data_IF_746206681000
#
_entry.id   IF_746206681000
#
_cell.length_a   1.000
_cell.length_b   1.000
_cell.length_c   1.000
_cell.angle_alpha   90.00
_cell.angle_beta   90.00
_cell.angle_gamma   90.00
#
_symmetry.space_group_name_H-M   'P 1'
#
loop_
_entity.id
_entity.type
_entity.pdbx_description
1 polymer ?
#
# COMPACT_ATOMS: atom_id res chain seq x y z
N UNK A 1 6.17 -5.24 -38.38
CA UNK A 1 5.13 -6.16 -38.32
C UNK A 1 5.43 -6.74 -37.16
N UNK A 2 4.09 -6.35 -36.05
CA UNK A 2 4.03 -5.92 -34.88
C UNK A 2 4.02 -7.40 -33.84
N UNK A 3 5.10 -7.59 -32.86
CA UNK A 3 4.72 -8.60 -31.69
C UNK A 3 3.54 -7.87 -30.86
N UNK A 4 2.24 -7.68 -31.20
CA UNK A 4 1.17 -7.66 -30.18
C UNK A 4 1.12 -9.19 -29.55
N UNK A 5 1.71 -9.37 -28.85
CA UNK A 5 1.82 -10.90 -27.67
C UNK A 5 2.00 -10.42 -25.89
N UNK A 6 1.07 -10.77 -25.35
CA UNK A 6 0.89 -11.19 -24.12
C UNK A 6 0.51 -8.86 -23.44
N UNK A 7 -0.44 -9.14 -22.82
CA UNK A 7 -0.76 -8.17 -21.87
C UNK A 7 -2.09 -8.16 -21.24
N UNK A 8 -2.74 -9.56 -21.57
CA UNK A 8 -4.15 -9.74 -20.95
C UNK A 8 -3.84 -11.06 -19.72
N UNK A 9 -3.28 -11.22 -18.65
CA UNK A 9 -2.75 -12.64 -18.22
C UNK A 9 -2.51 -11.73 -16.42
N UNK A 10 -2.77 -10.73 -15.63
CA UNK A 10 -2.51 -10.12 -14.75
C UNK A 10 -3.74 -9.81 -13.50
N UNK A 11 -4.92 -9.54 -14.15
CA UNK A 11 -5.92 -8.98 -13.49
C UNK A 11 -6.63 -9.93 -12.85
N UNK A 12 -6.54 -11.65 -12.69
CA UNK A 12 -6.76 -12.57 -11.71
C UNK A 12 -6.40 -13.14 -10.46
N UNK A 13 -5.18 -12.58 -9.94
CA UNK A 13 -4.62 -12.90 -8.51
C UNK A 13 -4.36 -12.18 -7.39
N UNK A 14 -5.23 -11.82 -7.40
CA UNK A 14 -5.18 -10.90 -5.47
C UNK A 14 -6.57 -10.58 -5.18
N UNK A 15 -7.27 -11.53 -5.04
CA UNK A 15 -8.94 -12.16 -4.65
C UNK A 15 -8.41 -13.11 -3.88
N UNK A 16 -7.68 -13.13 -2.63
CA UNK A 16 -7.70 -14.55 -2.09
C UNK A 16 -6.84 -14.51 -0.21
N UNK A 17 -6.67 -13.07 -0.25
CA UNK A 17 -5.70 -13.10 1.34
C UNK A 17 -5.86 -11.53 1.57
N UNK A 18 -6.69 -10.79 2.03
CA UNK A 18 -7.11 -9.68 2.95
C UNK A 18 -8.52 -9.98 3.60
N UNK A 19 -8.80 -11.00 4.35
CA UNK A 19 -9.72 -10.90 4.86
C UNK A 19 -9.60 -9.64 6.39
N UNK A 20 -9.75 -8.79 6.10
CA UNK A 20 -9.52 -7.59 7.75
C UNK A 20 -9.24 -6.31 7.13
N UNK A 21 -8.90 -5.65 5.67
CA UNK A 21 -8.34 -4.13 5.86
C UNK A 21 -9.60 -3.29 5.74
N UNK A 22 -10.52 -3.23 6.67
CA UNK A 22 -11.24 -2.02 6.78
C UNK A 22 -10.86 -1.04 6.53
N UNK A 23 -9.93 0.32 5.71
CA UNK A 23 -9.84 1.61 6.20
C UNK A 23 -11.32 2.54 6.41
N UNK A 24 -11.18 2.57 7.68
CA UNK A 24 -11.97 3.78 7.74
C UNK A 24 -11.19 4.85 7.78
N UNK A 25 -11.91 5.29 6.62
CA UNK A 25 -11.48 6.71 6.00
C UNK A 25 -11.89 7.72 6.96
N UNK A 26 -11.76 8.52 7.59
CA UNK A 26 -12.22 10.01 8.49
C UNK A 26 -13.21 10.66 7.71
N UNK A 27 -14.25 10.34 7.62
CA UNK A 27 -15.17 11.24 6.94
C UNK A 27 -14.81 12.76 6.64
N UNK A 28 -13.98 13.63 7.58
CA UNK A 28 -13.77 14.76 7.73
C UNK A 28 -12.14 14.97 6.43
N UNK A 29 -12.19 13.79 6.01
CA UNK A 29 -11.09 13.97 4.70
C UNK A 29 -11.48 14.60 3.48
N UNK A 30 -11.49 15.24 2.47
CA UNK A 30 -11.83 16.01 1.50
C UNK A 30 -11.45 14.86 0.36
N UNK A 31 -12.56 14.40 -0.25
CA UNK A 31 -12.01 13.17 -1.57
C UNK A 31 -10.77 13.96 -2.25
N UNK A 32 -9.62 13.46 -2.17
CA UNK A 32 -8.64 13.79 -2.78
C UNK A 32 -8.22 12.93 -4.32
N UNK A 33 -8.69 13.96 -5.70
CA UNK A 33 -8.62 13.52 -6.69
C UNK A 33 -7.37 12.55 -7.09
N UNK A 34 -7.47 11.70 -7.58
CA UNK A 34 -6.57 10.48 -7.51
C UNK A 34 -6.42 11.01 -9.11
N UNK A 35 -5.35 11.04 -9.12
CA UNK A 35 -4.71 11.65 -10.46
C UNK A 35 -4.89 10.73 -11.75
N UNK A 36 -5.00 10.42 -13.13
CA UNK A 36 -5.29 10.27 -14.36
C UNK A 36 -4.03 9.71 -14.98
N UNK A 37 -4.61 8.73 -15.37
CA UNK A 37 -3.32 7.66 -16.49
C UNK A 37 -1.88 6.89 -15.30
N UNK A 38 -0.64 6.34 -16.08
CA UNK A 38 -0.11 4.93 -15.71
C UNK A 38 0.69 5.46 -14.15
N UNK A 39 0.51 4.95 -12.81
CA UNK A 39 1.47 4.98 -11.87
C UNK A 39 2.40 4.04 -12.17
N UNK A 40 3.59 4.65 -11.92
CA UNK A 40 4.80 3.95 -11.89
C UNK A 40 5.82 3.60 -10.57
N UNK A 41 6.40 2.61 -10.59
CA UNK A 41 7.69 3.21 -9.48
C UNK A 41 8.33 4.13 -9.62
N UNK A 42 8.60 4.75 -8.69
CA UNK A 42 9.17 5.91 -8.15
C UNK A 42 9.80 6.36 -7.09
N UNK A 43 11.17 7.14 -6.65
CA UNK A 43 11.47 7.59 -5.82
C UNK A 43 10.89 8.84 -4.94
N UNK A 44 9.77 9.28 -5.18
CA UNK A 44 9.16 9.97 -4.92
C UNK A 44 9.20 10.21 -3.19
N UNK A 45 8.74 8.92 -2.69
CA UNK A 45 8.82 8.71 -1.29
C UNK A 45 9.87 8.20 -0.26
N UNK A 46 11.03 7.91 -1.17
CA UNK A 46 12.38 7.51 -0.65
C UNK A 46 12.74 8.00 0.72
N UNK A 47 13.45 8.03 1.47
CA UNK A 47 13.82 8.76 2.82
C UNK A 47 12.60 8.91 3.68
N UNK A 48 11.45 8.89 3.29
CA UNK A 48 10.26 9.70 4.42
C UNK A 48 9.93 8.52 5.44
N UNK A 49 9.37 9.00 6.52
CA UNK A 49 8.60 8.13 7.01
C UNK A 49 7.54 8.57 7.81
N UNK A 50 6.23 8.24 7.35
CA UNK A 50 4.98 8.14 7.44
C UNK A 50 4.30 7.51 9.12
N UNK A 51 3.56 8.15 9.96
CA UNK A 51 3.14 7.55 11.01
C UNK A 51 1.41 7.34 10.75
N UNK A 52 1.18 6.03 11.01
CA UNK A 52 -0.33 5.70 11.19
C UNK A 52 -0.71 5.35 12.60
N UNK A 53 -2.11 5.55 12.53
CA UNK A 53 -2.78 5.37 14.11
C UNK A 53 -4.26 4.20 13.48
N UNK A 54 -4.01 3.25 13.57
CA UNK A 54 -4.99 1.94 13.39
C UNK A 54 -5.90 1.50 14.69
N UNK A 55 -7.04 1.18 14.17
CA UNK A 55 -7.33 0.43 15.27
C UNK A 55 -7.83 -1.02 15.10
N UNK A 56 -7.52 -1.86 15.76
CA UNK A 56 -7.73 -3.39 15.36
C UNK A 56 -9.19 -3.93 15.82
N UNK A 57 -10.14 -4.21 14.13
CA UNK A 57 -11.32 -4.32 14.63
C UNK A 57 -11.52 -5.91 14.76
N UNK A 58 -12.47 -6.39 16.25
CA UNK A 58 -12.48 -6.95 17.30
C UNK A 58 -12.23 -6.78 18.15
N UNK A 59 -10.98 -6.45 19.03
CA UNK A 59 -10.47 -6.00 20.06
C UNK A 59 -10.64 -4.63 20.37
N UNK A 60 -10.46 -3.71 19.15
CA UNK A 60 -10.53 -2.06 19.69
C UNK A 60 -9.14 -1.82 20.30
N UNK A 61 -7.98 -2.35 20.48
CA UNK A 61 -6.51 -2.20 19.96
C UNK A 61 -5.88 -0.86 19.55
N UNK A 62 -5.59 0.19 19.66
CA UNK A 62 -5.19 1.10 18.99
C UNK A 62 -3.83 0.77 18.97
N UNK A 63 -3.17 0.92 17.30
CA UNK A 63 -1.94 0.74 16.78
C UNK A 63 -1.35 1.73 16.69
N UNK A 64 -0.20 1.57 16.84
CA UNK A 64 0.83 2.82 16.02
C UNK A 64 1.75 2.58 15.21
N UNK A 65 1.93 2.69 14.18
CA UNK A 65 2.92 2.09 13.15
C UNK A 65 3.67 3.34 12.21
N UNK A 66 4.87 2.96 11.88
CA UNK A 66 6.07 3.74 11.07
C UNK A 66 5.64 3.08 9.49
N UNK A 67 5.34 3.34 8.28
CA UNK A 67 5.70 3.40 7.37
C UNK A 67 7.31 3.63 6.67
N UNK A 68 8.15 3.15 6.63
CA UNK A 68 9.52 3.44 5.70
C UNK A 68 9.66 3.21 4.29
N UNK A 69 9.86 4.80 3.89
CA UNK A 69 10.04 4.40 1.99
C UNK A 69 11.63 4.31 1.86
N UNK A 70 11.99 3.38 0.94
CA UNK A 70 13.47 3.48 0.30
C UNK A 70 13.57 2.07 -0.73
N UNK A 71 14.37 2.93 -2.19
CA UNK A 71 14.54 2.63 -3.33
C UNK A 71 12.96 1.95 -3.57
N UNK A 72 12.13 2.76 -4.18
CA UNK A 72 11.39 2.20 -4.26
C UNK A 72 10.27 1.12 -3.84
N UNK A 73 10.67 0.72 -2.52
CA UNK A 73 10.00 0.00 -1.82
C UNK A 73 9.07 0.79 -0.47
N UNK A 74 8.51 0.12 0.09
CA UNK A 74 8.13 0.97 1.69
C UNK A 74 8.07 -0.71 2.67
N UNK A 75 8.12 -0.59 4.04
CA UNK A 75 7.74 -1.16 4.94
C UNK A 75 7.30 -0.84 6.15
N UNK A 76 6.32 -1.68 6.92
CA UNK A 76 5.46 -1.16 7.78
C UNK A 76 6.54 -1.47 9.26
N UNK A 77 6.96 -0.91 10.23
CA UNK A 77 7.42 -1.58 11.14
C UNK A 77 6.71 -2.56 12.21
N UNK A 78 5.39 -2.18 12.27
CA UNK A 78 4.12 -3.48 12.87
C UNK A 78 4.44 -4.37 12.34
N UNK A 79 4.15 -4.14 11.01
CA UNK A 79 3.95 -5.46 10.03
C UNK A 79 4.86 -6.32 9.99
N UNK A 80 6.54 -5.89 9.99
CA UNK A 80 7.97 -6.66 10.15
C UNK A 80 7.64 -7.27 11.17
N UNK A 81 7.42 -6.67 12.51
CA UNK A 81 7.34 -7.24 13.75
C UNK A 81 6.02 -8.85 13.67
N UNK A 82 5.14 -8.10 13.35
CA UNK A 82 3.94 -9.33 13.83
C UNK A 82 3.99 -10.24 12.72
N UNK A 83 4.24 -9.56 11.65
CA UNK A 83 4.00 -10.79 10.57
C UNK A 83 5.50 -10.83 9.43
N UNK A 84 6.40 -10.89 9.80
CA UNK A 84 7.71 -10.66 9.04
C UNK A 84 7.56 -10.24 7.19
N UNK A 85 6.19 -9.07 7.46
CA UNK A 85 5.79 -8.79 5.86
C UNK A 85 7.23 -8.09 4.62
N UNK A 86 8.85 -7.96 5.55
CA UNK A 86 9.28 -7.74 4.44
C UNK A 86 9.34 -6.04 3.43
N UNK A 87 10.20 -5.88 2.43
CA UNK A 87 9.68 -4.95 1.80
C UNK A 87 8.16 -5.38 0.69
N UNK A 88 7.57 -4.49 0.61
CA UNK A 88 7.04 -4.29 -0.74
C UNK A 88 6.91 -2.71 -1.96
N UNK A 89 6.76 -3.55 -3.25
CA UNK A 89 6.88 -2.28 -4.08
C UNK A 89 5.65 -1.27 -3.72
N UNK A 90 6.30 0.13 -4.08
CA UNK A 90 5.42 0.75 -4.32
C UNK A 90 5.55 1.74 -5.53
N UNK A 91 3.72 2.28 -5.98
CA UNK A 91 4.37 3.13 -7.72
C UNK A 91 4.08 4.94 -7.19
N UNK A 92 4.15 5.95 -7.55
CA UNK A 92 4.00 7.08 -7.21
C UNK A 92 3.64 7.72 -8.46
N UNK A 93 3.06 9.14 -8.33
CA UNK A 93 2.61 9.71 -9.35
C UNK A 93 2.28 11.46 -9.34
#
# INVERSE_FOLDING_TARGET
>A
MTPILQALALCAVVVGAATGAVSVMNGDIPDLAVPEGPWQAGSALDGRVFHTVDTILGSGEVLRDELHFMGERFQSAKCQLYCDFGWADYETK
#
